data_IF_652925330007
#
_entry.id   IF_652925330007
#
_cell.length_a   1.000
_cell.length_b   1.000
_cell.length_c   1.000
_cell.angle_alpha   90.00
_cell.angle_beta   90.00
_cell.angle_gamma   90.00
#
_symmetry.space_group_name_H-M   'P 1'
#
loop_
_entity.id
_entity.type
_entity.pdbx_description
1 polymer ?
#
# COMPACT_ATOMS: atom_id res chain seq x y z
N UNK A 1 15.54 19.75 -44.45
CA UNK A 1 17.08 18.89 -44.11
C UNK A 1 17.05 18.43 -42.42
N UNK A 2 16.44 17.22 -41.96
CA UNK A 2 16.00 16.96 -40.65
C UNK A 2 16.99 16.80 -39.98
N UNK A 3 17.92 17.30 -39.36
CA UNK A 3 19.42 17.46 -38.09
C UNK A 3 19.70 16.27 -37.84
N UNK A 4 20.75 15.36 -37.60
CA UNK A 4 21.44 14.24 -36.98
C UNK A 4 20.74 14.48 -35.38
N UNK A 5 20.82 15.45 -35.22
CA UNK A 5 20.22 15.64 -33.48
C UNK A 5 18.90 15.07 -33.35
N UNK A 6 17.94 15.82 -34.28
CA UNK A 6 16.45 15.87 -34.28
C UNK A 6 16.30 14.34 -34.50
N UNK A 7 17.24 13.15 -35.43
CA UNK A 7 16.97 12.05 -35.31
C UNK A 7 17.35 10.92 -34.43
N UNK A 8 18.50 11.36 -33.39
CA UNK A 8 18.85 10.46 -32.10
C UNK A 8 17.61 10.72 -30.87
N UNK A 9 17.14 12.35 -31.21
CA UNK A 9 16.40 12.76 -30.14
C UNK A 9 15.01 11.83 -30.37
N UNK A 10 14.23 12.02 -31.70
CA UNK A 10 13.56 11.30 -31.66
C UNK A 10 13.25 9.53 -31.28
N UNK A 11 14.61 8.85 -31.63
CA UNK A 11 14.73 7.63 -31.28
C UNK A 11 14.75 7.15 -30.41
N UNK A 12 15.63 7.96 -29.32
CA UNK A 12 15.61 7.77 -27.91
C UNK A 12 14.31 7.75 -26.97
N UNK A 13 13.70 8.83 -27.53
CA UNK A 13 11.79 9.45 -27.14
C UNK A 13 11.35 8.05 -27.22
N UNK A 14 11.62 7.42 -28.62
CA UNK A 14 10.61 6.50 -28.85
C UNK A 14 11.34 5.36 -28.00
N UNK A 15 12.25 5.11 -28.21
CA UNK A 15 12.13 3.82 -27.02
C UNK A 15 12.25 4.14 -25.55
N UNK A 16 12.48 5.03 -25.10
CA UNK A 16 11.96 5.57 -23.82
C UNK A 16 10.42 5.46 -23.59
N UNK A 17 9.63 6.03 -24.04
CA UNK A 17 8.26 5.95 -24.21
C UNK A 17 7.33 5.25 -24.39
N UNK A 18 7.42 4.09 -24.11
CA UNK A 18 6.89 2.77 -23.96
C UNK A 18 7.29 2.12 -22.25
N UNK A 19 8.55 2.54 -22.10
CA UNK A 19 8.74 1.95 -20.79
C UNK A 19 8.34 3.04 -20.08
N UNK A 20 8.38 4.47 -20.19
CA UNK A 20 7.75 5.11 -19.51
C UNK A 20 6.52 5.08 -19.18
N UNK A 21 5.71 4.64 -20.43
CA UNK A 21 4.30 4.44 -19.78
C UNK A 21 3.42 3.02 -19.76
N UNK A 22 4.87 2.13 -19.67
CA UNK A 22 4.14 0.78 -18.67
C UNK A 22 4.50 1.47 -17.40
N UNK A 23 5.47 2.16 -16.89
CA UNK A 23 5.87 2.45 -15.21
C UNK A 23 4.49 3.25 -14.73
N UNK A 24 3.80 4.05 -15.41
CA UNK A 24 3.16 4.85 -15.24
C UNK A 24 1.33 3.99 -15.10
N UNK A 25 1.47 3.52 -16.15
CA UNK A 25 0.00 2.37 -16.10
C UNK A 25 0.20 1.76 -15.09
N UNK A 26 1.24 0.95 -14.76
CA UNK A 26 1.38 -0.08 -13.93
C UNK A 26 1.23 0.42 -12.06
N UNK A 27 2.16 1.69 -12.31
CA UNK A 27 1.66 2.51 -10.71
C UNK A 27 0.24 2.76 -10.74
N UNK A 28 -0.03 3.27 -11.37
CA UNK A 28 -2.19 3.61 -11.58
C UNK A 28 -2.79 2.59 -11.42
N UNK A 29 -2.37 1.29 -11.71
CA UNK A 29 -2.93 -0.36 -11.64
C UNK A 29 -3.19 -0.25 -10.05
N UNK A 30 -1.98 -0.22 -9.76
CA UNK A 30 -1.47 -0.60 -8.37
C UNK A 30 -2.35 0.39 -7.10
N UNK A 31 -2.26 1.52 -7.37
CA UNK A 31 -3.11 3.35 -7.03
C UNK A 31 -4.82 2.81 -7.00
N UNK A 32 -5.25 2.06 -8.32
CA UNK A 32 -6.83 1.85 -8.57
C UNK A 32 -7.42 0.29 -7.85
N UNK A 33 -6.77 -0.74 -7.74
CA UNK A 33 -6.79 -1.50 -7.24
C UNK A 33 -6.74 -1.73 -6.15
N UNK A 34 -5.49 -1.29 -5.51
CA UNK A 34 -5.32 -1.45 -3.94
C UNK A 34 -6.50 -0.49 -3.48
N UNK A 35 -7.17 -0.69 -3.20
CA UNK A 35 -8.08 0.13 -1.58
C UNK A 35 -7.05 0.42 -0.56
N UNK A 36 -6.58 1.40 -0.13
CA UNK A 36 -6.16 1.69 0.76
C UNK A 36 -6.56 0.52 1.93
N UNK A 37 -5.09 -0.51 2.31
CA UNK A 37 -5.23 -1.33 2.98
C UNK A 37 -6.55 -0.95 4.90
N UNK A 38 -7.31 -1.17 4.71
CA UNK A 38 -8.15 -0.63 5.91
C UNK A 38 -7.43 -0.26 7.11
N UNK A 39 -7.22 0.55 7.71
CA UNK A 39 -6.46 1.05 8.79
C UNK A 39 -6.71 -0.44 9.55
N UNK A 40 -5.70 -0.33 9.82
CA UNK A 40 -6.05 -1.64 11.06
C UNK A 40 -5.31 -1.23 12.31
N UNK A 41 -6.05 -1.76 13.65
CA UNK A 41 -5.66 -1.27 14.99
C UNK A 41 -4.80 -2.43 15.48
N UNK A 42 -3.80 -2.30 16.14
CA UNK A 42 -2.81 -3.26 17.02
C UNK A 42 -3.27 -3.28 18.33
N UNK A 43 -4.20 -4.25 18.77
CA UNK A 43 -4.00 -4.74 20.21
C UNK A 43 -2.96 -5.84 20.75
N UNK A 44 -2.87 -5.64 22.04
CA UNK A 44 -1.85 -6.86 22.73
C UNK A 44 -3.19 -6.99 23.99
N UNK A 45 -2.89 -8.15 24.09
CA UNK A 45 -3.73 -8.77 25.42
C UNK A 45 -2.82 -8.90 26.35
N UNK A 46 -2.56 -8.23 27.40
CA UNK A 46 -1.80 -8.16 28.68
C UNK A 46 -1.83 -10.15 29.54
N UNK A 47 -2.81 -10.65 28.93
CA UNK A 47 -2.90 -11.88 29.43
C UNK A 47 -1.69 -12.82 28.83
N UNK A 48 -2.45 -13.13 27.25
CA UNK A 48 -1.76 -13.76 26.26
C UNK A 48 -0.56 -13.50 25.95
N UNK A 49 0.08 -12.17 26.30
CA UNK A 49 0.94 -11.53 25.47
C UNK A 49 1.70 -11.10 23.72
N UNK A 50 -0.09 -11.89 23.60
CA UNK A 50 0.48 -11.70 22.24
C UNK A 50 -0.21 -10.65 21.03
N UNK A 51 0.12 -9.97 20.16
CA UNK A 51 -0.48 -9.18 19.36
C UNK A 51 -1.39 -9.64 18.11
N UNK A 52 -2.30 -9.04 18.04
CA UNK A 52 -3.58 -9.27 17.27
C UNK A 52 -4.52 -8.03 16.63
N UNK A 53 -5.02 -8.05 15.34
CA UNK A 53 -5.42 -7.17 14.49
C UNK A 53 -6.65 -6.86 14.59
N UNK A 54 -7.19 -5.56 14.40
CA UNK A 54 -9.10 -5.18 14.46
C UNK A 54 -9.23 -4.05 13.29
N UNK A 55 -10.36 -4.22 13.50
CA UNK A 55 -10.61 -2.91 12.33
C UNK A 55 -10.57 -1.17 13.30
N UNK A 56 -9.99 -0.48 12.54
CA UNK A 56 -10.41 0.63 12.80
C UNK A 56 -11.35 1.25 13.56
N UNK A 57 -11.32 1.96 14.55
CA UNK A 57 -12.26 2.42 15.16
C UNK A 57 -12.75 1.52 16.48
N UNK A 58 -12.48 0.60 16.64
CA UNK A 58 -12.73 -0.37 17.48
C UNK A 58 -12.18 -0.27 18.95
N UNK A 59 -12.64 0.64 19.77
CA UNK A 59 -12.10 0.68 21.13
C UNK A 59 -11.65 -0.25 22.05
N UNK A 60 -12.38 -1.37 22.03
CA UNK A 60 -12.71 -2.81 22.43
C UNK A 60 -12.24 -4.04 21.42
N UNK A 61 -11.56 -4.76 21.36
CA UNK A 61 -11.96 -6.11 20.83
C UNK A 61 -11.29 -7.63 21.98
N UNK A 62 -12.16 -8.58 21.82
CA UNK A 62 -12.17 -9.77 22.40
C UNK A 62 -10.76 -10.46 21.97
N UNK A 63 -9.88 -10.71 22.46
CA UNK A 63 -9.00 -11.83 22.02
C UNK A 63 -9.40 -12.76 21.73
N UNK A 64 -8.75 -13.05 20.09
CA UNK A 64 -9.09 -14.56 19.95
C UNK A 64 -8.50 -16.15 20.58
N UNK A 65 -7.33 -16.23 21.77
CA UNK A 65 -6.91 -16.91 22.55
C UNK A 65 -7.70 -17.53 24.02
N UNK A 66 -7.77 -16.09 24.69
CA UNK A 66 -8.28 -16.43 26.03
C UNK A 66 -9.69 -15.97 26.03
N UNK A 67 -10.48 -14.99 24.91
CA UNK A 67 -11.67 -14.55 25.08
C UNK A 67 -11.68 -13.60 25.91
N UNK A 68 -10.77 -12.66 26.36
CA UNK A 68 -11.26 -11.59 27.32
C UNK A 68 -10.96 -10.49 26.28
N UNK A 69 -11.90 -9.03 26.61
CA UNK A 69 -11.90 -8.06 25.71
C UNK A 69 -10.82 -7.17 26.05
N UNK A 70 -9.89 -6.25 25.61
CA UNK A 70 -8.83 -5.71 25.45
C UNK A 70 -9.25 -4.16 24.60
N UNK A 71 -9.04 -3.33 25.84
CA UNK A 71 -8.91 -1.56 25.22
C UNK A 71 -8.11 -1.72 24.02
N UNK A 72 -8.07 -0.68 23.19
CA UNK A 72 -7.44 -0.12 22.10
C UNK A 72 -5.92 0.13 23.13
N UNK A 73 -4.76 -0.16 22.93
CA UNK A 73 -3.22 0.32 22.61
C UNK A 73 -3.40 1.89 22.37
N UNK A 74 -4.21 2.39 22.67
CA UNK A 74 -3.91 4.22 22.31
C UNK A 74 -2.35 4.44 22.80
N UNK A 75 -1.70 4.73 21.78
CA UNK A 75 -0.33 5.47 22.40
C UNK A 75 -0.46 7.17 22.96
#
# INVERSE_FOLDING_TARGET
MIDSESFFVFYVVMVLAPVAACWIASRWRDRALRAPPAPRTLFRCPECLRFYEGEEGVESLRCPYCGRTNTRLSR
#
